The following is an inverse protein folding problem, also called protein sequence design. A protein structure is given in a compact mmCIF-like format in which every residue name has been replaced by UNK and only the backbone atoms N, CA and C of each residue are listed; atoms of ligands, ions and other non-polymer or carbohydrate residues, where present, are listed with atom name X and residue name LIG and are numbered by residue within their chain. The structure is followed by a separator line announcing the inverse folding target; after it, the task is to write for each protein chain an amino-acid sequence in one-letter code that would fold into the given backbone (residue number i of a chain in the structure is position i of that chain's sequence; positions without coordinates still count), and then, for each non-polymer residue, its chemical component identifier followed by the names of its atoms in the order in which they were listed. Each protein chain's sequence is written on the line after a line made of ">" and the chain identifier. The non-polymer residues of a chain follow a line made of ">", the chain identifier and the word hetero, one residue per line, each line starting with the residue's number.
data_IF_147769971622
#
_entry.id   IF_147769971622
#
_cell.length_a   1.000
_cell.length_b   1.000
_cell.length_c   1.000
_cell.angle_alpha   90.00
_cell.angle_beta   90.00
_cell.angle_gamma   90.00
#
_symmetry.space_group_name_H-M   'P 1'
#
loop_
_entity.id
_entity.type
_entity.pdbx_description
1 polymer ?
#
# COMPACT_ATOMS: atom_id res chain seq x y z
N UNK A 1 11.38 14.04 13.84
CA UNK A 1 11.72 12.72 14.40
C UNK A 1 10.86 12.56 15.83
N UNK A 2 9.93 13.00 15.79
CA UNK A 2 9.37 12.92 17.33
C UNK A 2 7.63 12.45 17.59
N UNK A 3 7.18 12.30 16.35
CA UNK A 3 6.11 12.00 15.58
C UNK A 3 5.81 10.37 16.00
N UNK A 4 6.40 9.98 15.52
CA UNK A 4 5.86 8.32 15.65
C UNK A 4 6.25 7.48 17.04
N UNK A 5 5.82 7.88 17.97
CA UNK A 5 6.02 7.56 19.41
C UNK A 5 4.78 7.52 20.29
N UNK A 6 4.05 8.45 19.92
CA UNK A 6 2.81 8.78 20.12
C UNK A 6 1.47 8.11 19.94
N UNK A 7 1.76 6.60 19.07
CA UNK A 7 0.53 5.45 19.02
C UNK A 7 1.12 4.09 19.76
N UNK A 8 1.61 3.57 20.55
CA UNK A 8 2.42 2.73 21.03
C UNK A 8 1.42 2.54 22.16
N UNK A 9 0.58 3.08 22.36
CA UNK A 9 0.03 3.06 24.17
C UNK A 9 -0.69 2.61 24.25
N UNK A 10 -1.66 1.30 23.69
CA UNK A 10 -2.19 0.09 24.23
C UNK A 10 -2.53 -1.43 23.86
N UNK A 11 -1.41 -1.46 22.90
CA UNK A 11 -1.34 -2.94 22.27
C UNK A 11 -0.34 -3.59 23.19
N UNK A 12 -0.88 -5.20 23.27
CA UNK A 12 -0.67 -6.05 23.64
C UNK A 12 0.90 -6.60 23.33
N UNK A 13 1.76 -6.23 23.36
CA UNK A 13 3.41 -6.35 22.41
C UNK A 13 2.82 -8.19 21.66
N UNK A 14 3.23 -8.49 23.19
CA UNK A 14 3.07 -10.18 23.07
C UNK A 14 2.73 -10.92 22.10
N UNK A 15 0.53 -10.58 21.72
CA UNK A 15 0.21 -11.24 21.11
C UNK A 15 0.54 -10.82 19.55
N UNK A 16 0.98 -9.24 19.33
CA UNK A 16 1.24 -9.06 18.10
C UNK A 16 2.54 -9.38 17.70
N UNK A 17 3.57 -9.90 18.40
CA UNK A 17 4.55 -10.75 18.08
C UNK A 17 4.55 -11.73 17.47
N UNK A 18 3.22 -12.95 18.31
CA UNK A 18 3.15 -14.12 17.93
C UNK A 18 2.02 -13.55 16.13
N UNK A 19 1.57 -12.65 16.03
CA UNK A 19 0.64 -12.43 14.75
C UNK A 19 1.87 -12.59 13.22
N UNK A 20 2.72 -11.38 13.78
CA UNK A 20 3.77 -11.02 12.98
C UNK A 20 4.89 -12.50 12.30
N UNK A 21 5.25 -13.38 13.25
CA UNK A 21 5.63 -14.64 13.48
C UNK A 21 4.87 -15.67 12.54
N UNK A 22 3.98 -15.15 12.67
CA UNK A 22 2.59 -16.58 12.28
C UNK A 22 2.60 -16.25 10.83
N UNK A 23 2.29 -15.14 10.39
CA UNK A 23 1.83 -14.72 9.35
C UNK A 23 2.83 -13.19 8.17
N UNK A 24 4.00 -13.14 8.62
CA UNK A 24 4.86 -12.66 7.84
C UNK A 24 5.44 -13.27 6.69
N UNK A 25 5.85 -14.64 6.54
CA UNK A 25 5.65 -15.20 4.87
C UNK A 25 4.31 -15.59 3.98
N UNK A 26 3.15 -15.36 4.63
CA UNK A 26 2.12 -15.40 4.19
C UNK A 26 2.34 -13.96 3.38
N UNK A 27 1.98 -13.51 4.73
CA UNK A 27 1.89 -11.65 3.85
C UNK A 27 3.18 -11.30 2.87
N UNK A 28 4.24 -12.02 3.17
CA UNK A 28 5.53 -11.74 1.94
C UNK A 28 4.96 -12.30 0.84
N UNK A 29 4.86 -13.67 0.56
CA UNK A 29 4.46 -14.36 -0.61
C UNK A 29 3.20 -13.46 -1.24
N UNK A 30 2.17 -13.22 -0.28
CA UNK A 30 0.77 -12.51 -1.11
C UNK A 30 1.44 -11.59 -2.18
N UNK A 31 2.22 -10.81 -1.23
CA UNK A 31 2.82 -9.00 -1.78
C UNK A 31 3.81 -9.33 -2.91
N UNK A 32 4.68 -10.53 -3.04
CA UNK A 32 5.54 -11.08 -4.12
C UNK A 32 4.33 -11.87 -5.32
N UNK A 33 3.43 -12.31 -4.92
CA UNK A 33 2.65 -12.56 -6.14
C UNK A 33 1.81 -11.33 -7.09
N UNK A 34 1.85 -10.53 -6.12
CA UNK A 34 1.07 -9.03 -6.30
C UNK A 34 2.12 -8.35 -7.49
N UNK A 35 3.27 -8.27 -6.81
CA UNK A 35 4.33 -6.76 -7.07
C UNK A 35 5.58 -7.68 -8.06
N UNK A 36 5.60 -8.86 -8.24
CA UNK A 36 6.57 -9.61 -8.62
C UNK A 36 7.97 -8.94 -8.23
N UNK A 37 8.14 -8.34 -7.64
CA UNK A 37 9.55 -7.75 -7.01
C UNK A 37 9.59 -8.02 -5.66
N UNK A 38 10.86 -8.56 -5.30
CA UNK A 38 11.05 -9.25 -4.28
C UNK A 38 11.49 -8.31 -2.71
N UNK A 39 12.01 -6.71 -3.29
CA UNK A 39 12.60 -5.80 -2.72
C UNK A 39 11.57 -5.04 -1.83
N UNK A 40 10.28 -4.73 -3.35
CA UNK A 40 9.14 -4.05 -3.19
C UNK A 40 8.20 -4.95 -2.22
N UNK A 41 8.31 -6.22 -2.11
CA UNK A 41 7.85 -7.25 -1.28
C UNK A 41 8.06 -7.22 0.30
N UNK A 42 9.31 -6.78 0.57
CA UNK A 42 9.89 -6.42 1.48
C UNK A 42 9.04 -5.43 2.29
N UNK A 43 9.16 -4.04 1.30
CA UNK A 43 8.51 -2.84 1.87
C UNK A 43 7.22 -3.13 2.11
N UNK A 44 6.57 -3.69 1.54
CA UNK A 44 4.66 -3.78 1.40
C UNK A 44 4.97 -4.44 2.66
N UNK A 45 5.43 -5.70 3.30
CA UNK A 45 5.27 -6.41 4.27
C UNK A 45 5.62 -5.85 5.66
N UNK A 46 6.37 -5.10 5.42
CA UNK A 46 6.85 -3.88 6.53
C UNK A 46 5.48 -3.34 6.68
N UNK A 47 4.99 -2.34 5.86
CA UNK A 47 3.91 -1.44 5.98
C UNK A 47 2.32 -2.15 6.25
N UNK A 48 2.13 -3.17 5.79
CA UNK A 48 1.15 -4.27 6.13
C UNK A 48 1.24 -4.53 7.84
N UNK A 49 2.47 -4.86 8.40
CA UNK A 49 2.63 -5.00 9.79
C UNK A 49 2.52 -4.03 10.84
N UNK A 50 2.72 -2.98 9.87
CA UNK A 50 2.93 -1.02 10.68
C UNK A 50 1.05 -1.09 10.51
N UNK A 51 0.45 -1.23 9.90
CA UNK A 51 -1.36 -0.85 9.61
C UNK A 51 -1.76 -1.96 10.25
N UNK A 52 -1.36 -2.86 10.32
CA UNK A 52 -1.56 -4.17 11.33
C UNK A 52 -2.19 -3.97 13.01
N UNK A 53 -0.75 -2.97 13.17
CA UNK A 53 -0.21 -2.56 14.60
C UNK A 53 -1.13 -1.48 15.11
N UNK A 54 -1.39 -0.60 13.92
CA UNK A 54 -1.98 0.91 14.07
C UNK A 54 -3.90 0.14 14.08
N UNK A 55 -4.01 -0.76 14.04
CA UNK A 55 -5.65 -1.22 13.08
C UNK A 55 -5.50 -2.48 14.63
N UNK A 56 -5.20 -2.87 15.37
CA UNK A 56 -4.94 -4.36 15.82
C UNK A 56 -6.42 -3.90 16.90
N UNK A 57 -6.35 -3.01 17.53
CA UNK A 57 -8.00 -3.00 18.20
C UNK A 57 -9.38 -2.59 17.63
N UNK A 58 -9.28 -2.23 15.93
CA UNK A 58 -10.66 -2.38 15.59
C UNK A 58 -10.66 -3.42 14.62
N UNK A 59 -9.81 -4.94 14.65
CA UNK A 59 -10.56 -5.89 14.06
C UNK A 59 -11.64 -6.49 14.97
N UNK A 60 -12.72 -6.60 14.21
CA UNK A 60 -13.91 -7.42 14.84
C UNK A 60 -14.37 -8.36 15.09
N UNK A 61 -13.43 -9.02 14.39
CA UNK A 61 -13.14 -10.93 14.51
C UNK A 61 -14.40 -10.95 13.90
N UNK A 62 -14.92 -10.68 12.61
CA UNK A 62 -16.15 -10.95 11.82
C UNK A 62 -15.07 -12.05 10.65
N UNK A 63 -14.22 -12.19 10.76
CA UNK A 63 -13.27 -12.86 10.24
C UNK A 63 -12.06 -13.32 10.54
N UNK A 64 -11.22 -14.19 9.41
CA UNK A 64 -10.27 -14.83 10.52
C UNK A 64 -8.92 -14.01 10.41
N UNK A 65 -7.70 -13.46 11.21
CA UNK A 65 -6.84 -13.16 11.90
C UNK A 65 -6.29 -12.68 10.15
N UNK A 66 -6.12 -14.21 9.51
CA UNK A 66 -5.44 -13.90 8.51
C UNK A 66 -6.25 -13.73 6.68
N UNK A 67 -7.23 -13.78 6.92
CA UNK A 67 -8.41 -12.77 6.11
C UNK A 67 -8.13 -11.62 6.14
N UNK A 68 -8.29 -10.81 7.56
CA UNK A 68 -7.97 -9.32 7.75
C UNK A 68 -6.51 -8.89 7.14
N UNK A 69 -5.54 -9.43 7.73
CA UNK A 69 -4.14 -9.51 7.12
C UNK A 69 -4.01 -9.23 6.08
N UNK A 70 -4.50 -10.53 4.91
CA UNK A 70 -4.38 -10.18 3.39
C UNK A 70 -5.10 -9.15 2.54
N UNK A 71 -6.39 -9.05 3.03
CA UNK A 71 -7.21 -7.39 3.13
C UNK A 71 -6.35 -6.81 3.02
N UNK A 72 -5.32 -6.32 4.06
CA UNK A 72 -4.48 -5.03 4.03
C UNK A 72 -2.86 -5.07 3.33
N UNK A 73 -2.61 -6.37 3.26
CA UNK A 73 -1.92 -6.64 1.93
C UNK A 73 -2.21 -6.22 1.03
N UNK A 74 -3.58 -7.35 -0.07
CA UNK A 74 -3.86 -7.09 -0.78
C UNK A 74 -4.47 -4.96 -1.55
N UNK A 75 -4.54 -4.71 -0.68
CA UNK A 75 -4.84 -3.00 -0.41
C UNK A 75 -3.52 -2.34 -0.81
N UNK A 76 -2.56 -2.38 0.00
CA UNK A 76 -0.95 -1.76 0.39
C UNK A 76 -0.50 -2.25 -1.10
N UNK A 77 -0.82 -3.82 -1.72
CA UNK A 77 0.26 -3.85 -2.91
C UNK A 77 -0.10 -3.42 -3.65
N UNK A 78 -1.67 -3.03 -4.16
CA UNK A 78 -2.20 -2.85 -5.21
C UNK A 78 -1.58 -0.83 -5.29
N UNK A 79 -1.96 -0.28 -4.22
CA UNK A 79 -1.40 1.22 -3.75
C UNK A 79 -0.32 1.25 -3.93
N UNK A 80 0.80 0.86 -4.33
CA UNK A 80 2.04 0.81 -4.44
C UNK A 80 2.45 0.66 -5.90
N UNK A 81 1.45 -0.24 -6.57
CA UNK A 81 1.63 -0.21 -7.92
C UNK A 81 1.15 1.06 -8.88
N UNK A 82 -0.26 1.23 -8.45
CA UNK A 82 -0.87 2.73 -8.59
C UNK A 82 0.39 3.88 -8.56
N UNK A 83 0.88 3.87 -7.37
CA UNK A 83 1.41 4.65 -7.30
C UNK A 83 2.82 5.06 -8.38
N UNK A 84 3.28 3.50 -8.18
CA UNK A 84 4.47 3.80 -9.50
C UNK A 84 4.26 3.51 -10.66
N UNK A 85 3.04 3.08 -11.06
CA UNK A 85 2.36 3.62 -13.10
C UNK A 85 2.06 5.29 -12.78
N UNK A 86 1.75 5.84 -11.90
CA UNK A 86 1.22 7.33 -12.04
C UNK A 86 2.87 7.62 -11.76
N UNK A 87 3.71 7.48 -11.17
CA UNK A 87 5.46 8.21 -11.52
C UNK A 87 5.77 8.02 -12.55
N UNK A 88 5.57 6.44 -13.13
CA UNK A 88 6.27 6.29 -14.77
C UNK A 88 5.67 7.07 -15.52
N UNK A 89 4.45 7.50 -15.71
CA UNK A 89 3.39 7.78 -16.46
C UNK A 89 3.73 9.62 -16.63
N UNK A 90 4.24 10.24 -15.29
CA UNK A 90 4.32 11.81 -14.65
C UNK A 90 5.17 11.31 -15.55
N UNK A 91 6.50 10.76 -15.54
CA UNK A 91 8.02 11.35 -16.06
C UNK A 91 8.21 10.76 -17.33
N UNK A 92 7.51 10.08 -17.82
CA UNK A 92 6.92 10.12 -19.45
C UNK A 92 6.48 11.37 -19.99
N UNK A 93 5.49 11.47 -19.59
CA UNK A 93 5.24 13.52 -19.47
C UNK A 93 6.16 14.31 -19.29
N UNK A 94 6.79 14.61 -18.39
CA UNK A 94 7.87 15.27 -18.08
C UNK A 94 8.94 15.13 -19.92
N UNK A 95 9.15 14.12 -20.09
CA UNK A 95 10.09 13.95 -21.17
C UNK A 95 9.48 14.55 -22.46
N UNK A 96 8.00 14.51 -22.59
CA UNK A 96 7.27 14.62 -24.00
C UNK A 96 6.69 16.27 -23.82
N UNK A 97 6.69 16.92 -22.90
CA UNK A 97 5.89 18.29 -22.49
C UNK A 97 7.07 19.37 -22.31
N UNK A 98 8.05 20.04 -23.35
CA UNK A 98 8.27 21.17 -23.63
C UNK A 98 7.67 21.85 -23.86
N UNK A 99 6.64 22.63 -22.76
CA UNK A 99 5.86 24.14 -23.03
C UNK A 99 4.66 23.69 -22.01
N UNK A 100 4.69 24.76 -20.87
CA UNK A 100 3.48 25.22 -20.23
C UNK A 100 2.46 24.86 -18.91
N UNK A 101 2.62 25.67 -18.08
CA UNK A 101 1.86 25.57 -16.93
C UNK A 101 0.83 25.16 -17.14
N UNK A 102 0.30 24.14 -17.00
CA UNK A 102 -1.01 23.16 -17.48
C UNK A 102 -1.80 24.28 -16.18
N UNK A 103 -3.11 24.22 -16.62
CA UNK A 103 -4.19 24.54 -15.37
C UNK A 103 -4.66 23.79 -14.57
N UNK A 104 -5.32 23.73 -13.54
CA UNK A 104 -5.54 22.68 -12.78
C UNK A 104 -7.05 21.53 -13.35
N UNK A 105 -7.66 22.29 -14.14
CA UNK A 105 -8.33 21.29 -14.68
C UNK A 105 -7.82 20.43 -16.10
N UNK A 106 -6.99 20.77 -16.56
CA UNK A 106 -5.91 19.97 -17.41
C UNK A 106 -5.06 19.03 -16.59
N UNK A 107 -4.58 19.47 -15.35
CA UNK A 107 -4.04 18.89 -14.66
C UNK A 107 -5.53 17.28 -14.09
N UNK A 108 -6.38 17.28 -13.45
CA UNK A 108 -7.24 17.18 -13.29
C UNK A 108 -7.86 15.82 -14.50
N UNK A 109 -8.00 16.29 -15.59
CA UNK A 109 -8.07 15.31 -16.63
C UNK A 109 -7.48 14.41 -17.44
N UNK A 110 -6.32 14.94 -17.48
CA UNK A 110 -4.79 13.98 -17.10
C UNK A 110 -5.09 12.76 -16.31
N UNK A 111 -5.46 13.19 -14.66
CA UNK A 111 -5.45 12.34 -13.84
C UNK A 111 -6.76 11.62 -13.85
N UNK A 112 -7.55 11.80 -14.46
CA UNK A 112 -8.69 10.81 -14.77
C UNK A 112 -8.81 9.97 -15.66
N UNK A 113 -8.19 10.42 -16.72
CA UNK A 113 -7.93 9.66 -17.91
C UNK A 113 -7.07 8.76 -17.47
N UNK A 114 -5.99 8.80 -16.40
CA UNK A 114 -4.97 7.35 -15.98
C UNK A 114 -5.91 6.64 -14.71
N UNK A 115 -6.61 7.52 -14.36
CA UNK A 115 -7.53 6.34 -13.17
C UNK A 115 -8.74 5.68 -13.96
N UNK A 116 -9.09 5.61 -15.21
CA UNK A 116 -10.07 5.05 -16.36
C UNK A 116 -9.14 3.78 -16.60
N UNK A 117 -7.68 3.83 -17.18
CA UNK A 117 -7.35 3.04 -17.47
C UNK A 117 -6.67 2.17 -16.62
N UNK A 118 -6.39 2.55 -15.21
CA UNK A 118 -6.24 2.03 -14.23
C UNK A 118 -7.68 0.78 -13.22
N UNK A 119 -8.51 1.64 -13.80
CA UNK A 119 -10.13 0.26 -13.47
C UNK A 119 -10.26 -0.59 -14.45
N UNK A 120 -9.34 -0.62 -15.80
CA UNK A 120 -9.57 -1.66 -16.43
C UNK A 120 -8.63 -2.64 -16.17
N UNK A 121 -7.82 -1.87 -15.52
CA UNK A 121 -6.71 -3.08 -14.85
C UNK A 121 -6.79 -4.10 -14.05
N UNK A 122 -7.65 -4.21 -13.46
CA UNK A 122 -7.86 -4.26 -11.76
C UNK A 122 -9.46 -5.01 -11.87
#
# INVERSE_FOLDING_TARGET
>A
MEMEQKFIGKCNHDELDYVIKDYWQDVWNYSFIITKDPHLSDDITQDVFIKVFKHWHSFRKDSSIKTWILKITRNTAINYLKSAYFKRISLVGFFSDDKQSSSAEQQFFKQEELNEVWKVVL
#
